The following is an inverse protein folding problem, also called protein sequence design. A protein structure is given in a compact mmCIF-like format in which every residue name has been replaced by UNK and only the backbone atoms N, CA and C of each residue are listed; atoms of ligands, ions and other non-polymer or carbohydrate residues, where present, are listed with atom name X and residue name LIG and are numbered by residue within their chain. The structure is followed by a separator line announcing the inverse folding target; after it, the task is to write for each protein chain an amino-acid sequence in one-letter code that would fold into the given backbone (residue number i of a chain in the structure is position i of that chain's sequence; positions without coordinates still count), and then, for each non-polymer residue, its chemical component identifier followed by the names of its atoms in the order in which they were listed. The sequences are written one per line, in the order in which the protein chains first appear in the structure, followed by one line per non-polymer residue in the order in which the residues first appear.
data_IF_501240313124
#
_entry.id   IF_501240313124
#
_cell.length_a   1.000
_cell.length_b   1.000
_cell.length_c   1.000
_cell.angle_alpha   90.00
_cell.angle_beta   90.00
_cell.angle_gamma   90.00
#
_symmetry.space_group_name_H-M   'P 1'
#
loop_
_entity.id
_entity.type
_entity.pdbx_description
1 polymer ?
#
# COMPACT_ATOMS: atom_id res chain seq x y z
N UNK A 1 -21.26 5.09 -13.77
CA UNK A 1 -20.53 6.42 -13.39
C UNK A 1 -20.71 6.69 -12.32
N UNK A 2 -22.47 7.64 -11.98
CA UNK A 2 -22.71 7.66 -10.54
C UNK A 2 -22.83 6.69 -9.72
N UNK A 3 -23.02 5.58 -10.05
CA UNK A 3 -23.41 4.33 -9.07
C UNK A 3 -21.85 3.90 -8.39
N UNK A 4 -20.71 3.89 -8.54
CA UNK A 4 -19.21 4.13 -8.80
C UNK A 4 -18.68 5.00 -7.76
N UNK A 5 -19.41 5.98 -7.34
CA UNK A 5 -18.77 7.06 -6.66
C UNK A 5 -19.69 6.95 -5.16
N UNK A 6 -21.09 6.44 -5.18
CA UNK A 6 -21.39 5.66 -3.91
C UNK A 6 -20.82 4.66 -3.43
N UNK A 7 -20.46 3.86 -4.06
CA UNK A 7 -19.71 2.38 -4.23
C UNK A 7 -18.09 2.89 -3.35
N UNK A 8 -17.87 3.46 -4.07
CA UNK A 8 -16.42 3.87 -3.14
C UNK A 8 -16.44 5.10 -1.88
N UNK A 9 -17.73 5.56 -1.56
CA UNK A 9 -17.85 6.81 -0.77
C UNK A 9 -18.25 5.44 0.66
N UNK A 10 -18.89 4.86 0.35
CA UNK A 10 -19.61 3.29 1.16
C UNK A 10 -18.87 2.44 1.31
N UNK A 11 -17.60 2.10 0.87
CA UNK A 11 -16.52 1.60 0.80
C UNK A 11 -15.81 1.96 1.40
N UNK A 12 -15.34 2.70 1.53
CA UNK A 12 -14.62 3.84 2.35
C UNK A 12 -14.89 3.41 4.02
N UNK A 13 -16.31 3.62 3.97
CA UNK A 13 -17.14 3.96 4.98
C UNK A 13 -16.79 2.28 6.14
N UNK A 14 -17.12 1.50 4.76
CA UNK A 14 -16.34 0.12 5.21
C UNK A 14 -15.61 -0.16 5.72
N UNK A 15 -14.35 0.31 5.12
CA UNK A 15 -12.52 0.11 5.32
C UNK A 15 -12.69 1.09 6.94
N UNK A 16 -13.61 1.60 6.92
CA UNK A 16 -12.73 2.72 8.35
C UNK A 16 -13.74 1.95 9.61
N UNK A 17 -14.83 1.44 9.21
CA UNK A 17 -15.64 0.53 10.53
C UNK A 17 -15.34 -1.00 10.56
N UNK A 18 -15.02 -1.61 9.61
CA UNK A 18 -14.69 -2.94 9.62
C UNK A 18 -13.09 -3.33 9.89
N UNK A 19 -12.59 -2.74 8.49
CA UNK A 19 -11.39 -3.30 8.03
C UNK A 19 -11.53 -4.85 7.65
N UNK A 20 -10.34 -5.97 7.45
CA UNK A 20 -10.32 -6.83 7.44
C UNK A 20 -10.56 -8.23 8.41
N UNK A 21 -11.66 -8.54 8.85
CA UNK A 21 -12.23 -9.35 9.63
C UNK A 21 -10.81 -10.85 9.24
N UNK A 22 -10.27 -11.01 10.63
CA UNK A 22 -9.75 -12.30 10.21
C UNK A 22 -10.16 -13.84 9.98
N UNK A 23 -10.18 -14.60 8.93
CA UNK A 23 -11.34 -15.91 9.17
C UNK A 23 -12.06 -15.26 8.04
N UNK A 24 -12.20 -14.26 7.36
CA UNK A 24 -13.17 -14.35 6.09
C UNK A 24 -12.51 -13.98 4.38
N UNK A 25 -12.56 -15.20 3.67
CA UNK A 25 -12.32 -15.40 2.64
C UNK A 25 -12.03 -13.55 2.13
N UNK A 26 -10.59 -13.07 1.97
CA UNK A 26 -10.08 -12.14 1.53
C UNK A 26 -9.83 -11.92 -0.43
N UNK A 27 -9.93 -11.22 -0.92
CA UNK A 27 -9.71 -11.20 -2.37
C UNK A 27 -8.07 -11.38 -2.57
N UNK A 28 -7.52 -10.55 -1.73
CA UNK A 28 -5.78 -10.40 -1.87
C UNK A 28 -5.43 -11.50 -1.93
N UNK A 29 -6.13 -12.43 -0.89
CA UNK A 29 -5.47 -13.95 -0.85
C UNK A 29 -5.53 -15.21 -2.08
N UNK A 30 -6.72 -14.79 -2.57
CA UNK A 30 -7.41 -15.54 -3.86
C UNK A 30 -6.39 -14.97 -4.99
N UNK A 31 -6.02 -13.44 -5.39
CA UNK A 31 -4.88 -12.95 -5.94
C UNK A 31 -3.69 -13.65 -5.83
N UNK A 32 -3.04 -13.72 -4.36
CA UNK A 32 -1.69 -14.73 -3.93
C UNK A 32 -1.58 -15.48 -4.60
N UNK A 33 -3.02 -16.67 -4.30
CA UNK A 33 -2.69 -17.88 -4.88
C UNK A 33 -2.93 -17.84 -6.03
N UNK A 34 -3.30 -17.38 -6.85
CA UNK A 34 -3.33 -17.17 -8.76
C UNK A 34 -1.70 -16.92 -8.81
N UNK A 35 -1.51 -16.13 -8.03
CA UNK A 35 0.24 -15.65 -8.68
C UNK A 35 1.09 -16.90 -8.04
N UNK A 36 0.60 -17.73 -7.48
CA UNK A 36 1.37 -18.43 -7.32
C UNK A 36 1.17 -19.44 -7.83
N UNK A 37 0.12 -19.65 -8.29
CA UNK A 37 -0.12 -20.80 -9.19
C UNK A 37 0.54 -20.81 -10.64
N UNK A 38 0.24 -19.63 -11.19
CA UNK A 38 0.85 -19.19 -12.51
C UNK A 38 2.42 -18.75 -12.22
N UNK A 39 3.11 -18.28 -11.07
CA UNK A 39 4.28 -18.49 -10.72
C UNK A 39 5.20 -20.01 -11.21
N UNK A 40 4.14 -21.27 -10.43
CA UNK A 40 4.74 -22.44 -10.71
C UNK A 40 4.57 -23.01 -12.08
N UNK A 41 3.02 -22.46 -13.04
CA UNK A 41 3.05 -22.77 -13.95
C UNK A 41 4.22 -22.63 -15.16
N UNK A 42 4.32 -21.16 -14.86
CA UNK A 42 5.24 -20.64 -15.77
C UNK A 42 6.86 -21.20 -15.91
N UNK A 43 7.35 -21.25 -14.40
CA UNK A 43 8.79 -21.37 -14.29
C UNK A 43 9.03 -23.12 -14.61
N UNK A 44 7.68 -23.75 -14.81
CA UNK A 44 7.63 -24.66 -15.74
C UNK A 44 7.76 -25.31 -16.82
N UNK A 45 6.77 -24.12 -17.61
CA UNK A 45 6.89 -23.45 -19.43
C UNK A 45 7.55 -22.66 -19.86
N UNK A 46 8.57 -22.26 -19.12
CA UNK A 46 9.63 -21.17 -19.37
C UNK A 46 10.98 -21.43 -19.59
N UNK A 47 12.10 -21.23 -20.07
CA UNK A 47 13.60 -21.66 -19.78
C UNK A 47 13.92 -20.96 -18.95
N UNK A 48 14.55 -22.03 -18.25
CA UNK A 48 15.64 -21.26 -16.85
C UNK A 48 17.03 -20.28 -17.39
N UNK A 49 16.35 -19.60 -18.67
CA UNK A 49 17.54 -18.20 -18.27
C UNK A 49 16.97 -16.95 -18.65
N UNK A 50 17.32 -16.34 -18.05
CA UNK A 50 17.12 -14.65 -17.56
C UNK A 50 16.24 -13.94 -18.39
N UNK A 51 16.45 -14.27 -19.57
CA UNK A 51 14.86 -14.18 -20.79
C UNK A 51 13.93 -14.82 -20.67
N UNK A 52 13.85 -16.23 -20.52
CA UNK A 52 12.81 -17.12 -19.81
C UNK A 52 11.92 -16.81 -18.79
N UNK A 53 12.59 -16.92 -17.93
CA UNK A 53 12.21 -15.85 -16.29
C UNK A 53 11.26 -14.63 -16.67
N UNK A 54 11.69 -13.50 -17.43
CA UNK A 54 11.34 -12.48 -17.68
C UNK A 54 10.16 -12.49 -18.15
N UNK A 55 10.28 -13.54 -19.28
CA UNK A 55 8.92 -13.75 -19.93
C UNK A 55 8.11 -14.58 -19.62
N UNK A 56 8.47 -14.97 -18.89
CA UNK A 56 7.22 -16.24 -17.69
C UNK A 56 6.52 -14.62 -16.91
N UNK A 57 7.44 -13.81 -16.11
CA UNK A 57 6.98 -12.85 -15.46
C UNK A 57 6.01 -11.83 -15.52
N UNK A 58 6.54 -11.64 -16.88
CA UNK A 58 5.49 -11.11 -18.14
C UNK A 58 4.16 -11.30 -18.27
N UNK A 59 4.25 -12.54 -18.47
CA UNK A 59 2.54 -13.79 -18.91
C UNK A 59 1.81 -13.44 -17.19
N UNK A 60 2.81 -13.83 -16.10
CA UNK A 60 2.26 -13.71 -14.78
C UNK A 60 1.71 -12.18 -14.39
N UNK A 61 2.17 -11.48 -15.13
CA UNK A 61 1.83 -10.12 -14.33
C UNK A 61 0.71 -9.71 -15.63
N UNK A 62 0.97 -10.45 -17.28
CA UNK A 62 -0.82 -9.90 -18.00
C UNK A 62 -2.10 -10.81 -17.67
N UNK A 63 -1.66 -12.41 -17.20
CA UNK A 63 -3.10 -12.84 -16.67
C UNK A 63 -3.58 -12.48 -15.83
N UNK A 64 -2.53 -12.19 -14.36
CA UNK A 64 -3.48 -11.74 -12.98
C UNK A 64 -3.77 -10.41 -13.29
N UNK A 65 -3.04 -9.88 -14.03
CA UNK A 65 -3.91 -8.31 -14.09
C UNK A 65 -5.32 -8.41 -14.43
N UNK A 66 -5.42 -9.37 -15.79
CA UNK A 66 -6.50 -9.27 -16.10
C UNK A 66 -7.50 -10.05 -15.63
N UNK A 67 -7.26 -10.68 -15.05
CA UNK A 67 -8.22 -11.69 -13.84
C UNK A 67 -8.77 -10.82 -13.09
N UNK A 68 -7.83 -10.04 -12.56
CA UNK A 68 -8.30 -9.53 -11.56
C UNK A 68 -9.23 -8.79 -11.92
N UNK A 69 -8.91 -7.69 -12.79
CA UNK A 69 -9.97 -6.40 -13.72
C UNK A 69 -11.39 -7.28 -13.88
N UNK A 70 -11.30 -8.68 -14.79
CA UNK A 70 -11.94 -9.27 -15.29
C UNK A 70 -13.60 -9.41 -14.74
N UNK A 71 -12.88 -10.55 -13.72
CA UNK A 71 -13.65 -11.25 -12.78
C UNK A 71 -14.61 -10.15 -11.92
N UNK A 72 -14.34 -8.97 -11.15
CA UNK A 72 -15.04 -8.08 -10.99
C UNK A 72 -16.26 -7.39 -11.85
N UNK A 73 -15.30 -7.26 -13.01
CA UNK A 73 -16.01 -6.53 -13.97
C UNK A 73 -17.31 -7.31 -14.07
N UNK A 74 -17.17 -8.66 -14.33
CA UNK A 74 -17.70 -9.53 -14.93
C UNK A 74 -19.27 -9.82 -13.15
N UNK A 75 -19.06 -9.59 -12.66
CA UNK A 75 -19.48 -9.71 -11.51
C UNK A 75 -20.56 -8.88 -11.24
N UNK A 76 -19.46 -7.40 -11.41
CA UNK A 76 -21.02 -6.03 -11.60
C UNK A 76 -21.91 -6.04 -12.39
N UNK A 77 -21.52 -6.97 -14.14
CA UNK A 77 -22.19 -6.56 -15.41
C UNK A 77 -23.33 -7.54 -14.86
N UNK A 78 -23.50 -8.83 -14.45
CA UNK A 78 -24.43 -9.84 -13.74
C UNK A 78 -25.31 -9.06 -12.76
N UNK A 79 -24.54 -8.83 -11.39
CA UNK A 79 -25.53 -7.62 -10.37
C UNK A 79 -26.81 -6.73 -11.08
N UNK A 80 -25.79 -6.00 -11.90
CA UNK A 80 -26.65 -4.71 -12.96
C UNK A 80 -27.65 -5.31 -13.57
N UNK A 81 -27.56 -6.67 -14.33
CA UNK A 81 -28.67 -7.12 -14.60
C UNK A 81 -29.82 -7.52 -13.57
N UNK A 82 -29.53 -7.86 -12.45
CA UNK A 82 -30.62 -7.87 -11.44
C UNK A 82 -31.33 -6.92 -10.78
N UNK A 83 -30.17 -5.70 -10.11
CA UNK A 83 -30.70 -4.90 -9.69
C UNK A 83 -29.53 -3.51 -9.58
N UNK A 84 -29.28 -2.50 -9.74
CA UNK A 84 -28.62 -1.63 -9.40
C UNK A 84 -28.05 -1.30 -8.51
N UNK A 85 -29.28 -1.88 -7.10
CA UNK A 85 -29.37 -1.87 -5.89
C UNK A 85 -28.43 -2.82 -5.12
N UNK A 86 -28.63 -4.34 -6.12
CA UNK A 86 -27.29 -5.15 -5.85
C UNK A 86 -26.03 -4.81 -6.55
N UNK A 87 -26.11 -4.66 -7.54
CA UNK A 87 -24.56 -3.88 -8.12
C UNK A 87 -23.94 -2.76 -7.69
N UNK A 88 -24.30 -2.17 -6.53
CA UNK A 88 -24.09 -0.57 -5.55
C UNK A 88 -23.46 -1.22 -4.49
N UNK A 89 -24.30 -2.22 -3.71
CA UNK A 89 -23.51 -3.24 -2.25
C UNK A 89 -23.02 -3.92 -2.40
N UNK A 90 -22.67 -4.61 -3.65
CA UNK A 90 -21.40 -5.46 -3.53
C UNK A 90 -20.22 -4.77 -4.50
N UNK A 91 -20.32 -3.32 -5.17
CA UNK A 91 -19.37 -2.93 -5.56
C UNK A 91 -18.97 -2.29 -4.25
N UNK A 92 -19.77 -1.78 -3.42
CA UNK A 92 -19.29 -1.24 -2.19
C UNK A 92 -18.28 -2.19 -1.19
N UNK A 93 -18.96 -2.98 -1.03
CA UNK A 93 -18.29 -4.43 -0.34
C UNK A 93 -17.13 -4.53 -1.05
N UNK A 94 -16.80 -4.56 -2.50
CA UNK A 94 -15.48 -5.09 -3.26
C UNK A 94 -14.51 -3.56 -2.87
N UNK A 95 -14.90 -2.24 -2.88
CA UNK A 95 -14.29 -1.27 -2.94
C UNK A 95 -13.76 -1.31 -1.41
N UNK A 96 -14.55 -1.79 -0.12
CA UNK A 96 -13.95 -1.90 1.25
C UNK A 96 -12.81 -2.56 1.19
N UNK A 97 -12.65 -3.68 0.83
CA UNK A 97 -11.68 -5.07 0.70
C UNK A 97 -10.38 -4.65 0.15
N UNK A 98 -10.62 -3.64 -0.96
CA UNK A 98 -9.43 -3.10 -1.62
C UNK A 98 -8.67 -2.06 -0.48
N UNK A 99 -9.39 -1.01 0.17
CA UNK A 99 -8.62 -0.25 0.95
C UNK A 99 -7.97 -1.33 2.19
N UNK A 100 -6.73 -0.68 2.79
CA UNK A 100 -6.31 -1.04 3.93
C UNK A 100 -6.56 -0.29 5.53
N UNK A 101 -7.29 0.81 5.35
CA UNK A 101 -6.54 2.19 5.98
C UNK A 101 -6.41 1.94 7.53
N UNK A 102 -8.28 1.12 7.90
CA UNK A 102 -8.27 0.60 9.42
C UNK A 102 -7.48 -0.75 9.29
N UNK A 103 -7.12 -1.69 9.20
CA UNK A 103 -6.15 -3.10 8.92
C UNK A 103 -4.74 -2.66 9.31
N UNK A 104 -4.49 -0.96 8.52
CA UNK A 104 -2.91 -1.00 9.06
C UNK A 104 -3.04 -0.35 10.19
N UNK A 105 -3.90 0.45 10.27
CA UNK A 105 -3.78 0.78 11.39
C UNK A 105 -4.05 0.15 12.59
N UNK A 106 -4.49 -0.96 12.52
CA UNK A 106 -5.08 -2.04 13.70
C UNK A 106 -4.06 -2.70 13.98
N UNK A 107 -3.03 -2.84 12.86
CA UNK A 107 -1.87 -3.87 12.86
C UNK A 107 -0.56 -3.08 13.65
N UNK A 108 -0.01 -1.98 13.54
CA UNK A 108 0.52 -0.90 13.50
C UNK A 108 0.11 -0.48 15.10
N UNK A 109 -1.22 -0.31 15.33
CA UNK A 109 -1.58 -0.24 17.39
C UNK A 109 -1.22 -1.37 17.47
N UNK A 110 -1.12 -2.63 17.21
CA UNK A 110 -0.32 -3.96 17.81
C UNK A 110 0.81 -3.96 18.06
N UNK A 111 1.37 -2.95 17.47
CA UNK A 111 3.10 -2.83 17.78
C UNK A 111 2.82 -2.06 18.75
N UNK A 112 2.55 -0.57 18.58
CA UNK A 112 2.08 0.17 19.83
C UNK A 112 2.09 -0.74 21.10
N UNK A 113 1.03 -1.16 21.06
CA UNK A 113 0.80 -1.95 22.11
C UNK A 113 1.50 -3.10 23.07
N UNK A 114 2.31 -3.87 22.32
CA UNK A 114 3.26 -4.83 22.42
C UNK A 114 4.41 -3.94 22.98
N UNK A 115 4.87 -2.72 22.50
CA UNK A 115 5.95 -1.76 22.77
C UNK A 115 5.53 -0.94 24.71
N UNK A 116 4.05 -1.30 24.47
CA UNK A 116 3.77 -0.23 26.08
C UNK A 116 3.26 -1.08 27.27
N UNK A 117 2.95 -2.22 26.86
CA UNK A 117 2.33 -3.26 27.48
C UNK A 117 3.11 -4.53 27.87
N UNK A 118 3.96 -5.15 26.62
CA UNK A 118 4.58 -5.63 26.48
C UNK A 118 5.80 -6.54 26.72
N UNK A 119 6.65 -7.07 25.86
CA UNK A 119 7.89 -7.42 25.85
C UNK A 119 8.96 -6.95 24.25
N UNK A 120 9.77 -6.58 24.42
CA UNK A 120 10.41 -6.14 23.12
C UNK A 120 10.29 -7.19 21.87
N UNK A 121 10.22 -9.06 22.52
CA UNK A 121 9.89 -9.76 21.27
C UNK A 121 8.71 -10.14 20.96
N UNK A 122 7.96 -9.56 21.98
CA UNK A 122 6.43 -9.28 20.97
C UNK A 122 6.03 -8.04 20.28
N UNK A 123 6.65 -7.17 20.24
CA UNK A 123 6.81 -6.20 19.74
C UNK A 123 7.24 -5.89 18.46
N UNK A 124 8.52 -7.23 18.19
CA UNK A 124 9.35 -7.83 16.70
C UNK A 124 8.46 -8.57 16.72
N UNK A 125 7.39 -9.51 17.23
CA UNK A 125 6.34 -10.37 16.81
C UNK A 125 5.65 -9.50 15.67
N UNK A 126 4.72 -8.68 16.64
CA UNK A 126 3.83 -7.64 15.80
C UNK A 126 4.30 -6.71 14.71
N UNK A 127 5.38 -6.13 14.75
CA UNK A 127 5.83 -5.83 13.38
C UNK A 127 6.33 -6.35 12.38
N UNK A 128 6.69 -7.71 12.62
CA UNK A 128 6.94 -9.27 11.48
C UNK A 128 6.26 -9.16 11.03
N UNK A 129 4.58 -8.81 11.37
CA UNK A 129 3.50 -9.12 10.55
C UNK A 129 3.28 -8.26 9.38
N UNK A 130 3.93 -6.77 9.48
CA UNK A 130 3.73 -5.55 8.13
C UNK A 130 5.02 -5.33 7.85
N UNK A 131 6.35 -5.68 8.26
CA UNK A 131 7.30 -5.41 7.17
C UNK A 131 8.45 -6.66 6.66
N UNK A 132 8.54 -5.90 5.55
CA UNK A 132 9.42 -7.63 5.10
C UNK A 132 10.87 -7.60 5.46
N UNK A 133 11.20 -7.09 6.28
CA UNK A 133 12.85 -7.10 6.38
C UNK A 133 12.93 -8.08 8.45
N UNK A 134 14.30 -8.52 8.39
CA UNK A 134 14.07 -8.89 9.49
C UNK A 134 14.61 -8.09 10.43
N UNK A 135 13.37 -8.74 11.51
CA UNK A 135 12.90 -7.98 12.89
C UNK A 135 13.94 -8.15 14.44
N UNK A 136 14.30 -9.23 13.96
CA UNK A 136 15.08 -10.08 15.44
C UNK A 136 16.15 -9.15 16.34
N UNK A 137 16.92 -8.78 14.92
CA UNK A 137 17.65 -7.43 15.93
C UNK A 137 17.22 -5.90 15.82
N UNK A 138 16.21 -5.68 15.41
CA UNK A 138 15.58 -4.30 16.36
C UNK A 138 15.76 -4.14 17.48
N UNK A 139 15.97 -2.79 17.81
CA UNK A 139 15.79 -2.44 19.48
C UNK A 139 14.26 -1.73 19.30
N UNK A 140 13.85 -1.51 20.59
CA UNK A 140 12.45 -0.49 20.51
C UNK A 140 12.25 0.47 19.80
N UNK A 141 13.38 1.39 19.77
CA UNK A 141 13.48 2.45 18.27
C UNK A 141 13.15 2.14 17.23
N UNK A 142 14.08 0.87 16.87
CA UNK A 142 14.36 0.66 15.41
C UNK A 142 12.60 -0.20 15.06
N UNK A 143 11.91 -1.01 15.89
CA UNK A 143 10.82 -1.21 15.98
C UNK A 143 9.49 -0.38 15.54
N UNK A 144 9.89 0.62 16.50
CA UNK A 144 8.85 2.43 16.27
C UNK A 144 9.03 2.61 15.29
N UNK A 145 10.81 2.98 14.44
CA UNK A 145 10.82 3.19 13.03
C UNK A 145 10.12 2.46 12.12
N UNK A 146 10.13 1.13 12.44
CA UNK A 146 10.11 0.40 11.13
C UNK A 146 8.53 0.71 11.04
N UNK A 147 7.50 -0.03 12.29
CA UNK A 147 5.90 0.41 12.03
C UNK A 147 5.70 2.37 11.47
N UNK A 148 6.28 2.71 11.89
CA UNK A 148 6.19 4.46 11.61
C UNK A 148 6.61 4.58 9.61
N UNK A 149 7.32 3.91 9.46
CA UNK A 149 7.81 3.83 8.21
C UNK A 149 6.72 2.95 7.10
N UNK A 150 6.72 2.03 7.56
CA UNK A 150 5.22 1.07 6.81
C UNK A 150 3.77 1.78 6.97
N UNK A 151 3.63 2.76 8.06
CA UNK A 151 1.84 3.55 8.00
C UNK A 151 2.48 4.67 7.04
N UNK A 152 3.74 5.10 6.56
CA UNK A 152 3.69 6.26 5.55
C UNK A 152 3.89 5.51 4.18
N UNK A 153 4.35 4.69 3.58
CA UNK A 153 4.68 3.94 2.75
C UNK A 153 3.55 3.63 2.33
N UNK A 154 2.32 2.81 2.99
CA UNK A 154 1.24 1.92 2.97
C UNK A 154 0.38 3.02 2.89
N UNK A 155 0.48 4.01 3.15
CA UNK A 155 -0.34 5.39 2.76
C UNK A 155 -1.16 5.52 1.63
N UNK A 156 0.07 5.38 0.68
CA UNK A 156 0.43 5.69 -0.55
C UNK A 156 -0.16 4.11 -0.90
N UNK A 157 0.50 3.07 -0.59
CA UNK A 157 0.24 1.81 -1.58
C UNK A 157 -0.94 1.15 -1.10
N UNK A 158 -1.49 1.11 0.02
CA UNK A 158 -2.49 0.85 0.62
C UNK A 158 -3.74 1.70 0.68
N UNK A 159 -3.71 2.95 0.73
CA UNK A 159 -4.61 3.54 0.93
C UNK A 159 -4.96 4.43 -0.63
N UNK A 160 -4.11 5.15 -0.48
CA UNK A 160 -4.42 6.09 -1.83
C UNK A 160 -4.40 5.90 -2.82
N UNK A 161 -3.18 5.45 -3.46
CA UNK A 161 -2.89 4.66 -4.84
C UNK A 161 -4.56 3.60 -5.52
N UNK A 162 -4.93 2.73 -4.36
CA UNK A 162 -6.23 1.91 -4.94
C UNK A 162 -7.65 2.78 -4.87
N UNK A 163 -7.44 4.14 -3.89
CA UNK A 163 -8.34 4.56 -3.91
C UNK A 163 -8.40 5.45 -5.42
N UNK A 164 -7.54 5.72 -5.67
CA UNK A 164 -7.23 6.74 -6.87
C UNK A 164 -8.19 5.89 -8.42
N UNK A 165 -7.52 4.84 -8.46
CA UNK A 165 -7.91 3.49 -9.06
C UNK A 165 -9.51 3.27 -8.56
N UNK A 166 -10.21 3.31 -8.19
CA UNK A 166 -11.48 2.45 -7.49
C UNK A 166 -12.09 4.28 -7.78
N UNK A 167 -11.39 5.47 -8.09
CA UNK A 167 -12.53 6.68 -8.34
C UNK A 167 -12.14 6.60 -10.12
N UNK A 168 -11.39 5.94 -10.65
CA UNK A 168 -11.21 6.27 -11.44
C UNK A 168 -12.06 5.09 -12.95
N UNK A 169 -11.83 4.10 -12.11
CA UNK A 169 -12.70 2.99 -12.77
C UNK A 169 -13.45 1.63 -11.94
N UNK A 170 -13.32 2.12 -11.34
CA UNK A 170 -14.65 1.71 -9.95
C UNK A 170 -13.78 -0.23 -9.56
N UNK A 171 -14.55 -0.77 -8.67
CA UNK A 171 -13.89 -1.92 -8.46
C UNK A 171 -13.21 -2.55 -9.17
N UNK A 172 -13.19 -2.68 -10.87
CA UNK A 172 -12.52 -3.67 -11.46
C UNK A 172 -11.01 -3.13 -11.47
N UNK A 173 -11.07 -1.88 -11.29
CA UNK A 173 -9.61 -0.83 -11.60
C UNK A 173 -8.97 -1.36 -10.55
N UNK A 174 -9.74 -0.86 -9.27
CA UNK A 174 -9.08 -1.41 -7.87
C UNK A 174 -8.68 -2.07 -7.92
N UNK A 175 -9.39 -3.38 -7.87
CA UNK A 175 -8.73 -4.70 -7.86
C UNK A 175 -7.46 -4.93 -8.70
N UNK A 176 -7.67 -4.51 -10.31
CA UNK A 176 -6.51 -4.43 -10.95
C UNK A 176 -5.06 -3.60 -10.25
N UNK A 177 -5.33 -2.49 -9.94
CA UNK A 177 -4.03 -2.05 -9.34
C UNK A 177 -3.73 -2.89 -7.95
N UNK A 178 -4.54 -3.82 -6.93
CA UNK A 178 -4.14 -4.62 -6.28
C UNK A 178 -3.33 -6.03 -6.38
N UNK A 179 -3.48 -6.32 -7.92
CA UNK A 179 -3.06 -7.43 -7.88
C UNK A 179 -1.84 -7.04 -8.53
N UNK A 180 -1.37 -5.67 -8.93
CA UNK A 180 -0.13 -5.30 -9.51
C UNK A 180 0.93 -5.08 -8.13
N UNK A 181 0.38 -4.39 -7.19
CA UNK A 181 0.58 -4.35 -5.92
C UNK A 181 1.25 -5.08 -5.38
N UNK A 182 0.53 -6.69 -5.22
CA UNK A 182 0.47 -8.08 -4.88
C UNK A 182 1.75 -8.71 -5.89
N UNK A 183 1.56 -8.25 -6.40
CA UNK A 183 2.50 -9.42 -7.70
C UNK A 183 4.15 -8.70 -7.16
N UNK A 184 4.29 -7.60 -7.10
CA UNK A 184 5.52 -6.53 -6.68
C UNK A 184 5.72 -7.23 -5.11
N UNK A 185 4.30 -7.55 -4.21
CA UNK A 185 5.20 -7.83 -2.91
C UNK A 185 6.03 -8.93 -3.05
N UNK A 186 5.32 -9.88 -3.90
CA UNK A 186 5.31 -11.30 -3.62
C UNK A 186 6.43 -12.45 -4.64
N UNK A 187 6.61 -11.22 -5.89
CA UNK A 187 7.63 -11.88 -6.65
C UNK A 187 8.86 -10.16 -6.62
N UNK A 188 8.59 -9.17 -6.56
CA UNK A 188 9.53 -7.83 -6.79
C UNK A 188 10.75 -8.31 -6.34
N UNK A 189 11.79 -8.90 -5.50
CA UNK A 189 12.76 -9.28 -5.17
C UNK A 189 13.67 -9.63 -6.23
N UNK A 190 15.07 -8.49 -5.93
CA UNK A 190 15.94 -8.24 -6.48
C UNK A 190 17.19 -9.41 -6.62
N UNK A 191 16.81 -10.44 -5.52
CA UNK A 191 17.75 -11.76 -5.15
C UNK A 191 17.35 -13.07 -5.78
N UNK A 192 17.76 -13.48 -6.20
CA UNK A 192 17.46 -15.10 -6.65
C UNK A 192 16.56 -15.74 -5.79
N UNK A 193 15.59 -16.92 -5.73
CA UNK A 193 14.96 -17.06 -7.33
C UNK A 193 14.19 -16.02 -7.76
N UNK A 194 14.09 -14.69 -7.23
CA UNK A 194 13.11 -14.01 -7.71
C UNK A 194 13.47 -12.71 -8.96
N UNK A 195 14.79 -12.69 -8.82
CA UNK A 195 15.78 -11.44 -9.61
C UNK A 195 14.95 -11.21 -10.78
N UNK A 196 14.94 -12.29 -11.50
CA UNK A 196 14.63 -11.97 -13.28
C UNK A 196 12.68 -12.41 -13.66
N UNK A 197 12.45 -13.07 -12.68
CA UNK A 197 10.97 -13.60 -12.91
C UNK A 197 10.15 -12.30 -11.93
N UNK A 198 10.67 -11.80 -11.30
CA UNK A 198 10.21 -10.52 -10.64
C UNK A 198 10.16 -9.33 -11.05
N UNK A 199 11.33 -8.97 -12.25
CA UNK A 199 11.67 -7.55 -13.12
C UNK A 199 10.52 -6.98 -13.30
N UNK A 200 9.58 -7.74 -13.80
CA UNK A 200 8.20 -7.39 -14.66
C UNK A 200 7.33 -6.76 -13.92
N UNK A 201 6.73 -7.78 -12.79
CA UNK A 201 5.78 -7.63 -11.72
C UNK A 201 6.24 -6.15 -11.10
N UNK A 202 7.90 -5.90 -10.73
CA UNK A 202 8.35 -4.69 -9.42
C UNK A 202 8.34 -3.55 -10.79
N UNK A 203 8.47 -3.73 -11.87
CA UNK A 203 8.67 -2.34 -12.80
C UNK A 203 7.31 -1.74 -13.22
N UNK A 204 6.16 -2.64 -13.19
CA UNK A 204 4.91 -2.47 -13.77
C UNK A 204 4.47 -1.33 -12.38
N UNK A 205 5.02 -2.14 -11.22
CA UNK A 205 4.07 -1.74 -9.99
C UNK A 205 5.18 -0.53 -9.87
N UNK A 206 6.24 0.50 -9.98
CA UNK A 206 6.78 1.44 -10.05
C UNK A 206 5.68 2.36 -11.22
N UNK A 207 5.57 1.65 -12.28
CA UNK A 207 4.92 2.74 -13.17
C UNK A 207 3.48 2.88 -12.80
N UNK A 208 2.47 2.38 -11.83
CA UNK A 208 1.41 2.73 -11.87
C UNK A 208 1.28 2.95 -10.26
N UNK A 209 1.86 2.97 -9.34
CA UNK A 209 2.72 3.81 -8.20
C UNK A 209 2.90 5.02 -8.66
N UNK A 210 3.50 5.55 -10.01
CA UNK A 210 4.32 6.62 -10.04
C UNK A 210 3.46 8.38 -9.85
N UNK A 211 2.05 7.78 -9.83
CA UNK A 211 1.59 9.00 -9.76
C UNK A 211 0.63 9.35 -8.50
N UNK A 212 -0.18 8.25 -8.14
CA UNK A 212 -0.43 7.48 -6.92
C UNK A 212 0.43 8.54 -5.55
N UNK A 213 2.17 7.53 -5.54
CA UNK A 213 2.45 8.32 -4.63
C UNK A 213 2.85 9.41 -4.33
N UNK A 214 2.66 10.40 -5.65
CA UNK A 214 3.26 11.89 -5.35
C UNK A 214 1.75 12.52 -5.24
N UNK A 215 0.48 12.20 -5.78
CA UNK A 215 -0.58 12.64 -5.10
C UNK A 215 -0.78 12.51 -3.48
N UNK A 216 -0.32 11.10 -3.03
CA UNK A 216 0.10 10.56 -1.56
C UNK A 216 0.20 11.60 -1.19
N UNK A 217 1.67 12.13 -1.23
CA UNK A 217 2.50 13.08 -1.09
C UNK A 217 2.36 14.63 -0.33
N UNK A 218 1.13 14.69 -1.86
CA UNK A 218 1.19 15.93 -1.85
C UNK A 218 -0.24 16.11 -0.42
N UNK A 219 -1.00 15.09 -0.83
CA UNK A 219 -2.42 15.17 0.31
C UNK A 219 -1.50 15.04 1.83
N UNK A 220 -0.75 14.08 1.75
CA UNK A 220 -0.01 13.87 3.73
C UNK A 220 0.99 15.24 3.71
N UNK A 221 0.98 16.38 3.36
CA UNK A 221 1.24 17.56 3.24
C UNK A 221 0.19 18.42 3.51
N UNK A 222 -0.69 18.09 2.87
CA UNK A 222 -2.10 19.27 3.30
C UNK A 222 -2.68 18.85 4.32
N UNK A 223 -2.52 17.65 4.97
CA UNK A 223 -3.12 16.84 5.73
C UNK A 223 -1.97 17.02 6.98
N UNK A 224 -1.22 17.21 7.00
CA UNK A 224 0.02 17.92 8.14
C UNK A 224 -0.27 18.99 8.50
N UNK A 225 -0.60 20.01 7.58
CA UNK A 225 -1.27 21.04 7.51
C UNK A 225 -2.22 21.47 8.37
N UNK A 226 -3.64 20.89 8.15
CA UNK A 226 -4.59 20.53 9.14
C UNK A 226 -4.35 20.08 10.51
N UNK A 227 -3.18 19.00 10.60
CA UNK A 227 -2.54 18.61 12.01
C UNK A 227 -1.64 19.49 12.71
N UNK A 228 -1.68 20.78 12.12
CA UNK A 228 -0.16 21.43 12.62
C UNK A 228 1.03 21.35 12.64
N UNK A 229 1.30 20.57 12.02
CA UNK A 229 2.95 20.05 11.53
C UNK A 229 3.80 20.27 11.08
N UNK A 230 4.75 20.09 11.40
CA UNK A 230 5.87 21.12 10.94
C UNK A 230 5.85 21.04 9.09
N UNK A 231 4.89 21.40 8.28
CA UNK A 231 4.70 21.39 6.57
C UNK A 231 6.13 22.03 6.11
N UNK A 232 6.52 22.95 6.85
CA UNK A 232 7.79 23.95 6.54
C UNK A 232 8.92 22.94 6.06
N UNK A 233 9.39 22.16 6.89
CA UNK A 233 10.19 21.13 7.22
C UNK A 233 10.11 19.44 6.59
N UNK A 234 8.68 19.27 6.44
CA UNK A 234 7.76 18.32 5.19
C UNK A 234 8.48 18.21 4.12
N UNK A 235 8.09 19.51 3.75
CA UNK A 235 8.08 20.18 2.19
C UNK A 235 9.75 20.05 2.39
N UNK A 236 10.51 20.37 2.92
CA UNK A 236 11.88 20.46 2.77
C UNK A 236 12.62 18.95 2.99
N UNK A 237 11.94 17.96 3.68
CA UNK A 237 12.72 17.12 3.37
C UNK A 237 12.09 15.76 2.40
N UNK A 238 10.58 16.68 1.67
CA UNK A 238 10.18 15.59 0.43
C UNK A 238 11.02 15.91 -0.53
N UNK A 239 11.33 17.34 -0.75
CA UNK A 239 12.08 17.69 -1.60
C UNK A 239 13.46 17.20 -2.04
N UNK A 240 14.02 16.89 -0.76
CA UNK A 240 15.84 16.67 -0.79
C UNK A 240 15.76 14.76 -0.76
N UNK A 241 14.93 14.24 -0.04
CA UNK A 241 14.85 12.78 0.18
C UNK A 241 13.89 11.61 -0.50
N UNK A 242 13.14 12.68 -1.43
CA UNK A 242 11.58 11.43 -1.70
C UNK A 242 12.23 10.64 -3.26
N UNK A 243 13.76 10.74 -3.33
CA UNK A 243 14.57 10.11 -4.59
C UNK A 243 15.47 9.15 -3.53
N UNK A 244 15.53 8.60 -2.30
CA UNK A 244 16.16 7.80 -1.37
C UNK A 244 16.02 6.51 -1.73
N UNK A 245 15.14 6.13 -1.96
CA UNK A 245 14.84 4.41 -1.82
C UNK A 245 15.13 3.98 -2.97
N UNK A 246 15.11 2.88 -3.64
CA UNK A 246 15.33 2.21 -4.43
C UNK A 246 14.39 1.93 -5.51
N UNK A 247 12.59 1.96 -4.73
CA UNK A 247 11.84 2.11 -5.49
C UNK A 247 11.35 3.90 -5.81
N UNK A 248 11.30 4.20 -6.71
CA UNK A 248 10.77 5.82 -6.82
C UNK A 248 9.96 6.39 -6.23
N UNK A 249 8.89 5.68 -5.65
CA UNK A 249 7.30 5.74 -4.86
C UNK A 249 7.72 5.65 -3.86
N UNK A 250 8.14 4.47 -2.77
CA UNK A 250 8.53 4.23 -1.50
C UNK A 250 8.67 5.76 -0.53
N UNK A 251 9.72 6.43 -1.03
CA UNK A 251 10.17 7.62 -0.39
C UNK A 251 9.38 8.73 -0.90
N UNK A 252 8.42 8.70 -1.23
CA UNK A 252 7.45 10.28 -1.51
C UNK A 252 7.04 10.36 -0.30
N UNK A 253 5.95 9.01 0.41
CA UNK A 253 5.21 9.52 1.25
C UNK A 253 6.35 9.06 3.03
N UNK A 254 7.21 8.25 2.70
CA UNK A 254 7.99 8.75 3.93
C UNK A 254 9.07 9.41 4.04
N UNK A 255 9.09 10.33 3.38
CA UNK A 255 10.05 11.57 2.85
C UNK A 255 8.88 12.83 4.03
N UNK A 256 7.80 12.67 3.82
CA UNK A 256 6.56 14.14 4.16
C UNK A 256 6.94 13.20 5.47
N UNK A 257 6.37 12.57 5.96
CA UNK A 257 5.92 11.91 7.39
C UNK A 257 6.96 11.90 8.02
N UNK A 258 8.42 11.60 7.48
CA UNK A 258 9.82 11.98 8.10
C UNK A 258 9.39 13.26 8.83
N UNK A 259 9.22 14.18 7.64
CA UNK A 259 9.97 15.48 7.89
C UNK A 259 8.89 16.53 8.48
N UNK A 260 7.50 15.95 8.47
CA UNK A 260 6.17 16.29 9.29
C UNK A 260 6.83 15.88 10.46
N UNK A 261 6.76 14.73 11.14
CA UNK A 261 7.23 14.37 12.45
C UNK A 261 8.08 14.65 12.80
N UNK A 262 9.69 15.46 12.19
CA UNK A 262 10.46 15.87 12.63
C UNK A 262 11.95 14.55 12.95
N UNK A 263 11.64 13.48 12.33
CA UNK A 263 12.18 12.44 12.41
C UNK A 263 13.00 11.98 11.64
N UNK A 264 13.82 10.97 11.90
CA UNK A 264 14.92 10.19 11.13
C UNK A 264 14.60 8.97 10.70
N UNK A 265 13.94 8.42 9.55
CA UNK A 265 13.48 6.92 9.15
C UNK A 265 14.27 6.36 8.16
N UNK A 266 14.19 5.38 7.66
CA UNK A 266 15.03 4.68 6.84
C UNK A 266 16.08 3.89 7.33
N UNK A 267 17.66 3.78 6.63
CA UNK A 267 18.97 3.73 6.92
C UNK A 267 18.72 2.12 6.70
N UNK A 268 20.01 1.77 7.05
CA UNK A 268 20.19 0.06 6.96
C UNK A 268 19.18 -1.01 7.59
N UNK A 269 19.20 -2.03 6.47
CA UNK A 269 17.85 -3.44 7.19
C UNK A 269 18.64 -4.45 6.95
N UNK A 270 18.33 -5.09 7.42
CA UNK A 270 18.71 -6.80 7.25
C UNK A 270 17.60 -7.48 6.04
N UNK A 271 18.18 -7.89 5.34
CA UNK A 271 16.80 -9.13 4.89
C UNK A 271 17.36 -10.40 4.39
N UNK A 272 16.77 -11.92 4.67
CA UNK A 272 17.20 -12.97 5.05
C UNK A 272 18.25 -13.20 5.35
N UNK A 273 18.91 -12.73 6.11
CA UNK A 273 19.95 -12.51 7.03
C UNK A 273 21.46 -11.86 6.31
N UNK A 274 21.28 -10.64 4.98
CA UNK A 274 21.86 -9.98 4.65
C UNK A 274 21.57 -8.83 4.89
N UNK A 275 22.44 -7.60 5.10
CA UNK A 275 22.43 -6.27 5.40
C UNK A 275 22.81 -5.22 4.37
N UNK A 276 21.60 -4.34 3.87
CA UNK A 276 21.45 -3.74 2.67
C UNK A 276 21.39 -2.36 3.01
N UNK A 277 22.41 -1.76 2.76
CA UNK A 277 23.14 -0.54 3.02
C UNK A 277 21.94 0.58 2.42
N UNK A 278 20.99 1.75 3.51
CA UNK A 278 20.17 2.75 2.54
C UNK A 278 20.40 3.47 3.44
N UNK A 279 20.41 4.86 2.36
CA UNK A 279 20.22 6.23 3.26
C UNK A 279 19.12 6.57 3.81
N UNK A 280 19.34 7.02 5.07
CA UNK A 280 18.11 7.72 5.79
C UNK A 280 17.57 8.75 4.98
N UNK A 281 15.88 8.78 5.18
CA UNK A 281 15.35 9.78 5.24
C UNK A 281 14.47 10.89 6.20
N UNK A 282 14.80 11.99 6.21
CA UNK A 282 14.08 13.04 7.08
C UNK A 282 15.66 13.32 7.93
N UNK A 283 15.61 14.13 8.88
CA UNK A 283 16.53 14.95 9.54
C UNK A 283 15.91 14.54 11.35
N UNK A 284 17.03 13.60 12.35
CA UNK A 284 16.51 13.70 13.59
C UNK A 284 16.31 14.85 14.55
N UNK A 285 15.29 15.52 13.99
CA UNK A 285 15.55 16.74 14.94
C UNK A 285 14.65 16.24 16.37
N UNK A 286 14.61 15.44 16.44
CA UNK A 286 14.12 14.85 17.91
C UNK A 286 13.91 13.12 17.74
N UNK A 287 14.25 12.33 18.87
CA UNK A 287 14.42 11.06 18.94
C UNK A 287 12.84 10.58 18.61
N UNK A 288 12.99 9.50 18.33
CA UNK A 288 11.16 8.60 18.22
C UNK A 288 11.06 8.30 19.06
N UNK A 289 9.55 8.58 19.40
CA UNK A 289 8.84 8.24 20.65
C UNK A 289 7.63 7.36 19.85
N UNK A 290 7.14 6.18 21.47
CA UNK A 290 6.53 5.28 21.17
C UNK A 290 4.75 6.33 20.21
N UNK A 291 4.64 7.25 20.74
CA UNK A 291 3.31 8.35 20.35
C UNK A 291 3.73 8.41 18.80
N UNK A 292 4.41 8.38 17.82
CA UNK A 292 5.11 8.38 16.90
C UNK A 292 4.07 7.93 15.58
N UNK A 293 4.11 6.38 16.33
CA UNK A 293 3.14 5.36 15.95
C UNK A 293 1.61 5.58 15.29
N UNK A 294 0.71 6.68 16.66
CA UNK A 294 -0.44 7.04 16.51
C UNK A 294 -0.46 8.13 15.79
N UNK A 295 0.68 8.84 15.86
CA UNK A 295 1.00 10.31 15.30
C UNK A 295 0.64 9.98 13.30
N UNK A 296 1.61 8.78 13.30
CA UNK A 296 1.72 8.32 11.24
C UNK A 296 0.15 8.08 10.95
N UNK A 297 -0.49 7.14 12.22
CA UNK A 297 -1.77 6.76 11.65
C UNK A 297 -3.04 7.41 11.32
N UNK A 298 -2.53 9.01 12.61
CA UNK A 298 -3.56 9.66 12.34
C UNK A 298 -3.45 11.00 11.36
N UNK A 299 -2.21 10.82 10.74
CA UNK A 299 -1.94 11.55 9.63
C UNK A 299 -2.10 10.99 8.21
N UNK A 300 -1.74 9.32 8.24
CA UNK A 300 -2.76 8.84 7.37
C UNK A 300 -4.01 9.15 6.96
N UNK A 301 -5.04 8.36 8.28
CA UNK A 301 -6.32 9.02 7.78
C UNK A 301 -6.96 10.01 7.41
N UNK A 302 -6.30 11.00 7.85
CA UNK A 302 -6.42 12.46 7.32
C UNK A 302 -6.24 13.03 5.59
N UNK A 303 -5.12 11.94 5.64
CA UNK A 303 -4.71 11.76 4.16
C UNK A 303 -5.41 11.20 3.16
N UNK A 304 -6.17 10.13 3.80
CA UNK A 304 -7.42 9.20 3.04
C UNK A 304 -8.32 10.01 2.90
N UNK A 305 -9.04 10.93 3.64
CA UNK A 305 -9.69 11.74 3.74
C UNK A 305 -10.05 12.81 2.79
N UNK A 306 -9.08 13.31 2.81
CA UNK A 306 -8.05 14.44 1.80
C UNK A 306 -8.40 13.66 0.31
N UNK A 307 -7.82 12.41 0.17
CA UNK A 307 -8.29 11.81 -1.43
C UNK A 307 -9.53 11.76 -1.72
N UNK A 308 -10.12 11.28 -0.35
CA UNK A 308 -11.82 10.98 -1.17
C UNK A 308 -12.81 12.09 -1.35
N UNK A 309 -12.38 13.02 -0.89
CA UNK A 309 -12.80 14.61 -1.14
C UNK A 309 -12.08 14.62 -2.50
N UNK A 310 -11.06 14.73 -2.77
CA UNK A 310 -10.47 14.90 -3.80
C UNK A 310 -10.70 14.27 -5.37
N UNK A 311 -10.64 13.28 -4.95
CA UNK A 311 -10.75 11.74 -6.06
C UNK A 311 -12.45 12.14 -6.43
N UNK A 312 -13.36 11.97 -5.46
CA UNK A 312 -14.41 12.08 -5.31
C UNK A 312 -15.12 13.13 -6.21
N UNK A 313 -14.86 14.54 -5.68
CA UNK A 313 -14.83 15.71 -6.06
C UNK A 313 -14.90 15.65 -8.08
N UNK A 314 -13.34 15.10 -8.07
CA UNK A 314 -12.80 14.78 -9.40
C UNK A 314 -14.39 14.08 -10.21
N UNK A 315 -14.41 12.85 -9.57
CA UNK A 315 -15.09 12.09 -10.59
C UNK A 315 -16.64 12.79 -10.44
N UNK A 316 -16.97 13.50 -9.72
CA UNK A 316 -18.90 14.19 -9.53
C UNK A 316 -18.72 14.82 -10.91
N UNK A 317 -16.88 15.43 -10.97
CA UNK A 317 -17.29 16.63 -11.94
C UNK A 317 -16.99 15.89 -13.45
N UNK A 318 -16.58 15.04 -13.76
CA UNK A 318 -16.80 14.45 -14.61
C UNK A 318 -17.60 13.76 -15.03
N UNK A 319 -18.83 13.38 -14.28
CA UNK A 319 -19.61 12.66 -14.36
C UNK A 319 -21.15 13.83 -14.91
N UNK A 320 -20.94 14.88 -14.39
CA UNK A 320 -21.63 16.23 -14.97
C UNK A 320 -21.10 17.09 -16.30
N UNK A 321 -20.01 16.79 -16.53
CA UNK A 321 -18.90 17.22 -18.09
C UNK A 321 -19.88 16.20 -18.87
#
# INVERSE_FOLDING_TARGET
MKWSLFALCIGFCIDLLIGDPHGLPHPVAAIGHLISLLERLFRRLFPKTPGGERAAGACIWILTALIAAALPALLLWGCARVSVWLRLAVESVMCGQILAAKSLRDESMKVYAALKHGSLDEARQAVSMIVGRDVARLDARGVMRAAVETVAENTSDGVIAPMLFLAIGGAPLGFFYKAVNTMDSMLGYVEPPYKDIGLVPARMDDVFNFIPARLSALLMLAAGALLQLDVKNGWKIFRRDRCKHASPNSAQTESDCAGLLGLRLAGDAWYHGVLHKKDYIGDAKREIELEDIPRAGRLMYLTAVLALVVFGAGKALLIVL
#
